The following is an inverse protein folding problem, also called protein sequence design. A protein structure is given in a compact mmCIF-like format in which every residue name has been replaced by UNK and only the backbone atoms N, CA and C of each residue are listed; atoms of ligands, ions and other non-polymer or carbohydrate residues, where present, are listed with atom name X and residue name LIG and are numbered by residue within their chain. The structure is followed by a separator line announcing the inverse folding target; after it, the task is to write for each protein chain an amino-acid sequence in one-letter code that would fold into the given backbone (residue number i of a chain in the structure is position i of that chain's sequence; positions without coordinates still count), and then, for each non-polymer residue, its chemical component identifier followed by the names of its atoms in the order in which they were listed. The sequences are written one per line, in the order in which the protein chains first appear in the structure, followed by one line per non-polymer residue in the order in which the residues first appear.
data_IF_714564871787
#
_entry.id   IF_714564871787
#
_cell.length_a   1.000
_cell.length_b   1.000
_cell.length_c   1.000
_cell.angle_alpha   90.00
_cell.angle_beta   90.00
_cell.angle_gamma   90.00
#
_symmetry.space_group_name_H-M   'P 1'
#
loop_
_entity.id
_entity.type
_entity.pdbx_description
1 polymer ?
#
# COMPACT_ATOMS: atom_id res chain seq x y z
N UNK A 1 -10.11 -22.68 9.79
CA UNK A 1 -10.81 -21.23 9.51
C UNK A 1 -10.48 -19.94 10.14
N UNK A 2 -9.84 -19.41 9.06
CA UNK A 2 -9.13 -17.82 9.64
C UNK A 2 -10.58 -16.86 9.75
N UNK A 3 -9.79 -16.05 11.02
CA UNK A 3 -10.85 -15.84 12.33
C UNK A 3 -11.36 -13.92 11.33
N UNK A 4 -10.53 -13.73 10.31
CA UNK A 4 -10.56 -12.44 9.56
C UNK A 4 -11.30 -13.06 8.34
N UNK A 5 -11.90 -11.61 7.99
CA UNK A 5 -13.21 -11.81 6.57
C UNK A 5 -12.16 -11.41 5.21
N UNK A 6 -11.81 -11.77 4.10
CA UNK A 6 -11.20 -11.85 3.28
C UNK A 6 -11.06 -10.29 2.56
N UNK A 7 -12.03 -9.69 2.72
CA UNK A 7 -12.12 -7.77 2.56
C UNK A 7 -11.84 -7.18 3.76
N UNK A 8 -11.82 -7.87 4.87
CA UNK A 8 -11.06 -7.22 6.24
C UNK A 8 -9.33 -7.55 6.31
N UNK A 9 -9.23 -8.95 5.94
CA UNK A 9 -7.53 -8.97 5.89
C UNK A 9 -7.62 -7.71 4.56
N UNK A 10 -7.78 -7.78 3.37
CA UNK A 10 -7.30 -7.21 2.12
C UNK A 10 -6.78 -5.41 3.08
N UNK A 11 -8.34 -4.77 3.80
CA UNK A 11 -7.78 -3.63 4.65
C UNK A 11 -6.44 -3.40 5.42
N UNK A 12 -6.58 -4.67 6.01
CA UNK A 12 -5.41 -4.91 6.98
C UNK A 12 -4.07 -4.98 6.19
N UNK A 13 -3.68 -5.53 5.02
CA UNK A 13 -2.94 -5.54 3.99
C UNK A 13 -2.58 -4.27 3.41
N UNK A 14 -3.63 -3.40 3.08
CA UNK A 14 -3.78 -2.24 2.25
C UNK A 14 -3.03 -1.07 3.64
N UNK A 15 -3.42 -1.39 4.37
CA UNK A 15 -2.86 -0.28 5.53
C UNK A 15 -1.02 -0.25 5.84
N UNK A 16 -0.71 -1.38 5.35
CA UNK A 16 0.99 -1.19 5.55
C UNK A 16 0.88 -0.86 3.65
N UNK A 17 0.38 -1.25 2.70
CA UNK A 17 0.88 -1.14 1.53
C UNK A 17 0.87 0.29 0.85
N UNK A 18 -0.43 1.23 1.20
CA UNK A 18 -0.49 2.70 0.51
C UNK A 18 0.84 3.46 1.18
N UNK A 19 0.67 2.93 2.84
CA UNK A 19 2.35 3.77 2.99
C UNK A 19 3.73 3.65 2.07
N UNK A 20 3.44 2.54 1.55
CA UNK A 20 4.68 1.89 0.97
C UNK A 20 5.00 2.58 -0.19
N UNK A 21 3.53 2.75 -1.42
CA UNK A 21 3.53 3.50 -1.81
C UNK A 21 3.81 5.30 -2.39
N UNK A 22 2.96 5.60 -0.96
CA UNK A 22 3.91 7.05 -0.99
C UNK A 22 4.94 6.97 -0.14
N UNK A 23 5.70 6.15 0.27
CA UNK A 23 7.48 6.52 0.59
C UNK A 23 7.78 6.42 -0.85
N UNK A 24 7.61 5.62 -1.66
CA UNK A 24 7.97 5.34 -3.15
C UNK A 24 7.97 6.56 -4.05
N UNK A 25 6.50 7.42 -3.98
CA UNK A 25 6.15 8.66 -4.51
C UNK A 25 6.79 9.95 -4.20
N UNK A 26 7.44 9.67 -3.04
CA UNK A 26 7.95 11.09 -2.20
C UNK A 26 9.99 10.91 -2.61
N UNK A 27 10.30 9.78 -2.67
CA UNK A 27 11.79 9.81 -3.27
C UNK A 27 11.59 9.52 -4.79
N UNK A 28 10.92 9.08 -5.35
CA UNK A 28 10.58 9.65 -6.73
C UNK A 28 10.47 11.27 -7.66
N UNK A 29 9.48 11.67 -6.56
CA UNK A 29 9.56 12.94 -6.57
C UNK A 29 10.92 13.75 -6.93
N UNK A 30 11.46 13.34 -5.39
CA UNK A 30 13.04 13.88 -5.61
C UNK A 30 14.35 13.93 -6.74
N UNK A 31 14.09 12.11 -6.80
CA UNK A 31 14.87 11.99 -7.99
C UNK A 31 14.61 12.78 -9.13
N UNK A 32 13.40 12.94 -9.60
CA UNK A 32 12.64 13.38 -10.56
C UNK A 32 13.18 14.97 -10.75
N UNK A 33 13.25 15.34 -9.81
CA UNK A 33 13.39 17.11 -9.27
C UNK A 33 15.10 17.60 -9.72
N UNK A 34 15.89 16.25 -9.59
CA UNK A 34 17.22 16.15 -9.67
C UNK A 34 17.59 15.68 -11.00
N UNK A 35 16.69 15.08 -11.39
CA UNK A 35 16.66 14.08 -12.71
C UNK A 35 17.38 15.43 -14.15
N UNK A 36 18.25 14.91 -15.25
CA UNK A 36 18.32 15.56 -16.23
C UNK A 36 17.08 15.92 -17.25
N UNK A 37 15.64 15.68 -16.78
CA UNK A 37 14.86 15.35 -17.46
C UNK A 37 14.07 17.07 -18.10
N UNK A 38 14.12 17.47 -19.49
CA UNK A 38 14.16 18.71 -19.56
C UNK A 38 13.00 19.79 -19.10
N UNK A 39 11.61 18.73 -18.78
CA UNK A 39 10.52 19.70 -18.44
C UNK A 39 9.77 18.30 -17.24
N UNK A 40 10.73 19.03 -15.68
CA UNK A 40 10.38 17.81 -14.51
C UNK A 40 9.02 18.20 -14.54
N UNK A 41 8.35 19.21 -14.67
CA UNK A 41 7.07 20.11 -13.43
C UNK A 41 6.09 19.27 -13.71
N UNK A 42 5.52 18.78 -14.91
CA UNK A 42 4.49 17.21 -15.32
C UNK A 42 4.63 16.49 -14.51
N UNK A 43 5.38 16.06 -14.27
CA UNK A 43 6.13 14.46 -13.75
C UNK A 43 5.72 14.72 -12.33
N UNK A 44 6.44 15.79 -11.61
CA UNK A 44 6.46 16.18 -10.16
C UNK A 44 5.07 16.05 -9.67
N UNK A 45 4.26 16.78 -10.89
CA UNK A 45 2.38 17.64 -10.60
C UNK A 45 1.59 15.91 -10.45
N UNK A 46 1.99 15.13 -11.52
CA UNK A 46 1.52 13.91 -11.60
C UNK A 46 1.72 13.24 -10.70
N UNK A 47 3.08 13.33 -10.12
CA UNK A 47 3.02 12.43 -8.92
C UNK A 47 2.60 13.25 -7.19
N UNK A 48 2.10 14.08 -7.00
CA UNK A 48 1.46 15.13 -5.96
C UNK A 48 0.26 14.68 -6.06
N UNK A 49 -0.67 14.80 -7.36
CA UNK A 49 -1.50 14.27 -7.40
C UNK A 49 -1.84 13.01 -6.95
N UNK A 50 -1.25 11.71 -7.43
CA UNK A 50 -1.04 10.55 -7.26
C UNK A 50 -0.94 10.17 -5.74
N UNK A 51 -0.01 10.93 -4.77
CA UNK A 51 0.15 11.00 -3.06
C UNK A 51 -1.11 11.86 -2.73
N UNK A 52 -1.97 12.50 -3.23
CA UNK A 52 -3.41 13.33 -2.60
C UNK A 52 -4.10 12.09 -2.61
N UNK A 53 -4.32 10.90 -3.74
CA UNK A 53 -5.23 10.15 -3.23
C UNK A 53 -4.87 8.85 -2.94
N UNK A 54 -3.39 8.64 -3.12
CA UNK A 54 -3.17 7.38 -1.93
C UNK A 54 -3.53 7.94 -0.43
N UNK A 55 -3.32 9.22 0.16
CA UNK A 55 -3.20 9.75 1.01
C UNK A 55 -5.30 9.74 1.78
N UNK A 56 -5.70 10.19 0.28
CA UNK A 56 -7.39 9.79 0.42
C UNK A 56 -8.10 8.57 0.97
N UNK A 57 -7.28 7.46 0.19
CA UNK A 57 -7.94 6.16 0.34
C UNK A 57 -7.23 5.72 1.61
N UNK A 58 -6.01 5.83 2.45
CA UNK A 58 -5.12 5.41 3.35
C UNK A 58 -6.08 6.31 4.54
N UNK A 59 -6.47 7.41 4.49
CA UNK A 59 -7.09 8.05 5.45
C UNK A 59 -8.45 7.33 5.74
N UNK A 60 -9.08 7.24 4.39
CA UNK A 60 -10.47 6.19 4.86
C UNK A 60 -10.20 4.95 5.23
N UNK A 61 -9.06 4.06 4.75
CA UNK A 61 -8.80 2.87 5.18
C UNK A 61 -8.99 2.91 6.83
N UNK A 62 -7.91 3.86 7.29
CA UNK A 62 -7.64 4.07 8.63
C UNK A 62 -9.25 4.08 9.22
N UNK A 63 -9.85 4.99 8.77
CA UNK A 63 -10.92 5.34 9.91
C UNK A 63 -11.63 4.45 9.36
N UNK A 64 -11.84 3.19 8.58
CA UNK A 64 -12.73 2.18 9.06
C UNK A 64 -12.23 0.95 10.21
N UNK A 65 -10.68 0.94 10.07
CA UNK A 65 -10.11 0.07 10.87
C UNK A 65 -10.22 0.47 11.94
N UNK A 66 -9.94 1.53 12.68
CA UNK A 66 -10.57 1.98 13.97
C UNK A 66 -11.89 1.59 14.31
N UNK A 67 -13.06 2.24 13.62
CA UNK A 67 -14.39 1.88 14.14
C UNK A 67 -14.67 0.76 13.90
N UNK A 68 -13.86 -0.90 12.98
CA UNK A 68 -13.97 -1.60 13.48
C UNK A 68 -12.96 -3.12 14.54
N UNK A 69 -12.02 -2.34 15.41
CA UNK A 69 -11.23 -2.68 16.25
C UNK A 69 -9.83 -3.24 15.16
N UNK A 70 -9.60 -2.61 14.40
CA UNK A 70 -8.56 -3.55 13.61
C UNK A 70 -7.40 -2.85 13.62
N UNK A 71 -6.37 -3.14 13.76
CA UNK A 71 -4.82 -2.87 13.65
C UNK A 71 -4.11 -3.47 12.60
N UNK A 72 -2.62 -3.27 12.53
CA UNK A 72 -1.87 -3.59 11.93
C UNK A 72 -0.44 -3.22 12.44
N UNK A 73 0.26 -3.98 12.71
CA UNK A 73 1.75 -3.43 13.37
C UNK A 73 2.91 -4.12 12.43
N UNK A 74 3.97 -3.78 11.57
CA UNK A 74 5.04 -4.27 11.80
C UNK A 74 6.01 -4.40 12.95
N UNK A 75 6.55 -6.51 12.30
CA UNK A 75 6.73 -7.01 13.97
C UNK A 75 8.80 -6.95 13.95
N UNK A 76 8.60 -7.46 12.51
CA UNK A 76 10.56 -7.82 11.88
C UNK A 76 10.16 -7.76 10.79
N UNK A 77 11.61 -7.56 10.26
CA UNK A 77 11.85 -7.84 8.72
C UNK A 77 13.33 -7.95 8.31
N UNK A 78 13.55 -9.12 7.71
CA UNK A 78 14.74 -9.56 7.27
C UNK A 78 14.97 -9.48 5.69
N UNK A 79 16.08 -9.75 4.65
CA UNK A 79 16.26 -9.69 3.80
C UNK A 79 14.94 -10.44 2.61
N UNK A 80 14.28 -12.00 3.46
CA UNK A 80 13.63 -12.23 2.26
C UNK A 80 12.08 -12.16 2.94
N UNK A 81 12.15 -12.17 4.24
CA UNK A 81 10.40 -11.13 4.67
C UNK A 81 10.45 -10.43 5.54
N UNK A 82 8.91 -9.28 5.49
CA UNK A 82 8.64 -8.94 6.81
C UNK A 82 7.05 -9.91 7.53
N UNK A 83 7.55 -9.92 8.62
CA UNK A 83 6.53 -10.37 9.62
C UNK A 83 5.24 -8.95 9.84
N UNK A 84 4.48 -9.36 9.82
CA UNK A 84 3.16 -8.05 10.38
C UNK A 84 2.28 -9.12 11.61
N UNK A 85 1.95 -8.41 12.63
CA UNK A 85 0.75 -8.82 13.76
C UNK A 85 -0.35 -7.91 12.85
N UNK A 86 -1.68 -8.78 12.41
CA UNK A 86 -2.95 -8.55 12.58
C UNK A 86 -3.78 -8.74 13.59
N UNK A 87 -4.36 -7.28 13.99
CA UNK A 87 -5.47 -7.14 15.28
C UNK A 87 -6.59 -7.32 14.48
N UNK A 88 -7.56 -7.61 14.89
CA UNK A 88 -8.78 -8.07 14.53
C UNK A 88 -9.58 -8.35 15.84
N UNK A 89 -10.40 -7.22 15.63
CA UNK A 89 -11.55 -7.40 17.52
C UNK A 89 -10.92 -8.00 18.11
N UNK A 90 -10.00 -7.75 18.61
CA UNK A 90 -9.07 -8.84 19.68
C UNK A 90 -8.06 -9.53 19.44
N UNK A 91 -7.99 -10.27 18.50
CA UNK A 91 -7.91 -11.70 17.83
C UNK A 91 -6.21 -11.34 17.44
N UNK A 92 -5.33 -11.67 17.59
CA UNK A 92 -3.98 -11.57 16.69
C UNK A 92 -3.48 -12.97 16.28
N UNK A 93 -3.35 -12.52 14.76
CA UNK A 93 -2.57 -13.21 13.97
C UNK A 93 -1.65 -12.65 13.39
N UNK A 94 -0.04 -13.23 13.54
CA UNK A 94 0.87 -13.25 12.29
C UNK A 94 1.08 -14.06 11.46
N UNK A 95 1.26 -13.13 10.26
CA UNK A 95 1.54 -12.74 8.92
C UNK A 95 2.95 -12.64 8.06
N UNK A 96 4.28 -13.60 7.85
CA UNK A 96 4.89 -13.41 7.04
C UNK A 96 4.67 -13.22 5.28
N UNK A 97 5.40 -12.08 4.86
CA UNK A 97 5.23 -12.21 3.42
C UNK A 97 6.49 -11.62 3.01
N UNK A 98 6.38 -12.40 1.69
CA UNK A 98 7.89 -12.19 1.12
C UNK A 98 8.18 -11.13 0.23
N UNK A 99 9.37 -10.43 1.00
CA UNK A 99 9.76 -8.86 0.01
C UNK A 99 9.62 -8.74 -1.71
N UNK A 100 10.09 -9.81 -2.34
CA UNK A 100 9.81 -9.61 -3.19
C UNK A 100 8.41 -9.38 -4.18
N UNK A 101 7.28 -10.35 -3.43
CA UNK A 101 5.89 -10.16 -3.45
C UNK A 101 5.41 -8.85 -2.81
N UNK A 102 5.78 -8.39 -1.71
CA UNK A 102 5.16 -6.94 -1.37
C UNK A 102 5.69 -6.31 -2.37
N UNK A 103 7.02 -6.04 -3.12
CA UNK A 103 7.36 -4.96 -3.77
C UNK A 103 6.37 -5.11 -5.26
N UNK A 104 6.28 -6.46 -5.87
CA UNK A 104 6.04 -6.57 -6.93
C UNK A 104 4.41 -5.85 -6.82
N UNK A 105 3.26 -6.13 -5.78
CA UNK A 105 2.18 -5.63 -5.23
C UNK A 105 2.52 -4.17 -5.03
N UNK A 106 3.41 -3.61 -4.56
CA UNK A 106 3.67 -1.98 -4.39
C UNK A 106 3.54 -1.49 -5.92
N UNK A 107 4.42 -2.32 -6.73
CA UNK A 107 4.30 -1.48 -8.16
C UNK A 107 3.30 -1.49 -8.85
N UNK A 108 2.10 -2.43 -8.59
CA UNK A 108 0.86 -2.74 -9.06
C UNK A 108 -0.16 -1.64 -8.41
N UNK A 109 -0.09 -1.48 -8.11
CA UNK A 109 -0.54 -0.42 -6.64
C UNK A 109 -0.13 0.98 -7.61
N UNK A 110 1.46 1.00 -7.78
CA UNK A 110 1.77 2.43 -8.20
C UNK A 110 1.04 2.84 -9.34
N UNK A 111 1.05 1.58 -10.69
CA UNK A 111 0.36 1.61 -12.09
C UNK A 111 -0.86 1.79 -11.96
N UNK A 112 -1.89 1.45 -10.70
CA UNK A 112 -3.43 1.81 -10.48
C UNK A 112 -3.30 3.20 -10.43
N UNK A 113 -2.25 3.51 -8.86
CA UNK A 113 -2.66 4.95 -8.99
C UNK A 113 -2.15 6.18 -9.76
N UNK A 114 -1.42 5.82 -10.96
CA UNK A 114 -0.87 6.86 -11.69
C UNK A 114 -1.64 6.70 -12.93
N UNK A 115 -2.19 5.66 -13.24
CA UNK A 115 -2.44 4.93 -14.60
C UNK A 115 -3.90 4.55 -14.23
N UNK A 116 -4.19 3.72 -14.15
CA UNK A 116 -5.64 2.87 -13.91
C UNK A 116 -6.67 3.84 -13.15
N UNK A 117 -6.29 4.51 -12.44
CA UNK A 117 -7.73 5.14 -11.69
C UNK A 117 -7.77 6.06 -12.79
N UNK A 118 -7.08 6.95 -13.34
CA UNK A 118 -7.73 7.86 -14.26
C UNK A 118 -8.42 7.48 -15.46
N UNK A 119 -8.08 6.01 -15.93
CA UNK A 119 -8.88 5.22 -16.94
C UNK A 119 -9.97 4.51 -16.01
N UNK A 120 -10.68 4.49 -15.32
CA UNK A 120 -11.26 4.16 -14.25
C UNK A 120 -11.67 2.26 -13.85
N UNK A 121 -10.26 2.07 -13.96
CA UNK A 121 -9.92 0.67 -13.73
C UNK A 121 -9.96 0.28 -12.31
N UNK A 122 -10.24 -0.59 -11.80
CA UNK A 122 -10.27 -1.30 -10.32
C UNK A 122 -8.79 -1.80 -9.78
N UNK A 123 -8.53 -1.50 -8.45
CA UNK A 123 -7.36 -1.15 -7.98
C UNK A 123 -6.89 -3.00 -7.48
N UNK A 124 -5.92 -2.97 -8.05
CA UNK A 124 -5.19 -4.28 -7.93
C UNK A 124 -5.87 -5.07 -6.50
N UNK A 125 -6.08 -6.27 -6.53
CA UNK A 125 -6.39 -7.30 -5.40
C UNK A 125 -4.44 -7.46 -4.84
N UNK A 126 -4.17 -7.93 -3.65
CA UNK A 126 -3.04 -8.06 -2.71
C UNK A 126 -3.02 -9.30 -3.24
N UNK A 127 -4.16 -10.26 -3.10
CA UNK A 127 -3.98 -11.45 -3.86
C UNK A 127 -2.68 -12.37 -2.98
N UNK A 128 -2.13 -12.35 -1.98
CA UNK A 128 -0.71 -13.09 -1.68
C UNK A 128 -1.66 -13.91 -1.04
N UNK A 129 -2.35 -14.71 -0.98
CA UNK A 129 -2.04 -16.09 -0.28
C UNK A 129 -2.96 -16.60 -1.46
N UNK A 130 -2.33 -17.50 -2.48
CA UNK A 130 -2.40 -19.09 -2.80
C UNK A 130 -1.58 -19.91 -2.72
N UNK A 131 -0.57 -19.90 -1.66
CA UNK A 131 0.22 -21.07 -1.51
C UNK A 131 -0.30 -21.45 -0.77
#
# INVERSE_FOLDING_TARGET
MTRIPTEDRDRLENAFYLPMVLKILERDQIVIEKSGVKLPRPYIELIEETMIAVQRDLATLKKYMRDHGMKVVKLKSDEAFTMYLFVYKGYEEQHNYFNPRLRNHVENLLRYYLIGRLKSMSPPSSGLIRS
#
